data_IF_237408699159
#
_entry.id   IF_237408699159
#
_cell.length_a   1.000
_cell.length_b   1.000
_cell.length_c   1.000
_cell.angle_alpha   90.00
_cell.angle_beta   90.00
_cell.angle_gamma   90.00
#
_symmetry.space_group_name_H-M   'P 1'
#
loop_
_entity.id
_entity.type
_entity.pdbx_description
1 polymer ?
#
# COMPACT_ATOMS: atom_id res chain seq x y z
N UNK A 1 -5.45 -56.40 25.88
CA UNK A 1 -5.03 -55.24 26.85
C UNK A 1 -5.06 -54.39 25.17
N UNK A 2 -6.23 -53.72 25.25
CA UNK A 2 -6.13 -52.95 24.21
C UNK A 2 -5.77 -51.53 24.20
N UNK A 3 -4.59 -50.74 23.79
CA UNK A 3 -4.17 -49.63 23.60
C UNK A 3 -5.47 -48.45 23.70
N UNK A 4 -5.49 -47.62 24.12
CA UNK A 4 -6.40 -46.06 23.70
C UNK A 4 -5.70 -45.61 22.87
N UNK A 5 -6.92 -45.63 21.51
CA UNK A 5 -7.10 -44.71 20.45
C UNK A 5 -7.09 -43.36 21.41
N UNK A 6 -6.05 -42.45 21.12
CA UNK A 6 -6.55 -40.88 21.33
C UNK A 6 -7.41 -40.79 19.97
N UNK A 7 -8.92 -40.03 20.11
CA UNK A 7 -9.20 -39.35 19.02
C UNK A 7 -9.01 -37.98 19.45
N UNK A 8 -7.98 -37.15 18.16
CA UNK A 8 -7.50 -36.17 18.08
C UNK A 8 -8.88 -35.32 17.87
N UNK A 9 -9.93 -34.26 18.56
CA UNK A 9 -10.62 -33.67 18.81
C UNK A 9 -11.22 -32.97 17.42
N UNK A 10 -12.44 -33.17 16.86
CA UNK A 10 -12.87 -32.85 15.93
C UNK A 10 -13.12 -31.16 16.12
N UNK A 11 -12.84 -30.34 15.09
CA UNK A 11 -12.58 -28.82 14.97
C UNK A 11 -14.39 -28.96 14.57
N UNK A 12 -14.92 -28.21 15.56
CA UNK A 12 -16.38 -27.87 15.14
C UNK A 12 -16.68 -26.92 14.14
N UNK A 13 -16.51 -27.24 13.17
CA UNK A 13 -16.68 -25.84 12.03
C UNK A 13 -18.11 -25.81 12.77
N UNK A 14 -18.47 -24.70 13.08
CA UNK A 14 -19.89 -24.12 13.60
C UNK A 14 -20.59 -23.92 12.18
N UNK A 15 -21.46 -24.92 11.63
CA UNK A 15 -22.41 -24.65 10.63
C UNK A 15 -23.74 -24.03 11.28
N UNK A 16 -23.87 -23.12 11.85
CA UNK A 16 -25.42 -22.40 11.82
C UNK A 16 -26.15 -23.13 10.91
N UNK A 17 -26.65 -24.05 11.76
CA UNK A 17 -27.95 -24.74 11.31
C UNK A 17 -29.02 -23.86 11.54
N UNK A 18 -29.46 -23.20 10.63
CA UNK A 18 -30.90 -22.29 11.20
C UNK A 18 -31.73 -23.23 11.15
N UNK A 19 -32.52 -23.38 11.38
CA UNK A 19 -34.13 -24.25 10.73
C UNK A 19 -35.01 -23.02 10.72
N UNK A 20 -35.46 -22.93 9.35
CA UNK A 20 -37.06 -21.98 8.99
C UNK A 20 -36.47 -21.68 7.55
N UNK A 21 -37.33 -22.13 7.10
CA UNK A 21 -37.96 -21.65 5.30
C UNK A 21 -37.79 -20.20 5.00
N UNK A 22 -36.21 -19.83 4.66
CA UNK A 22 -36.48 -18.27 3.84
C UNK A 22 -35.59 -18.49 2.85
N UNK A 23 -36.25 -18.15 2.07
CA UNK A 23 -36.05 -18.15 0.82
C UNK A 23 -34.93 -18.06 -0.05
N UNK A 24 -34.14 -18.72 -0.65
CA UNK A 24 -32.60 -18.60 -1.42
C UNK A 24 -32.14 -16.93 -1.30
N UNK A 25 -31.37 -16.37 -0.23
CA UNK A 25 -30.61 -15.57 -0.33
C UNK A 25 -29.40 -15.95 -1.34
N UNK A 26 -29.61 -15.56 -2.17
CA UNK A 26 -28.27 -15.51 -3.50
C UNK A 26 -27.22 -14.90 -2.20
N UNK A 27 -26.51 -15.79 -1.67
CA UNK A 27 -24.83 -15.09 -0.69
C UNK A 27 -24.05 -14.92 -1.57
N UNK A 28 -23.75 -13.20 -1.01
CA UNK A 28 -23.36 -12.77 -2.31
C UNK A 28 -21.68 -13.04 -1.31
N UNK A 29 -20.68 -13.13 -2.32
CA UNK A 29 -19.90 -13.45 -1.76
C UNK A 29 -18.96 -11.66 -2.32
N UNK A 30 -17.71 -11.25 -1.73
CA UNK A 30 -17.29 -10.65 -2.14
C UNK A 30 -16.07 -10.98 -3.02
N UNK A 31 -15.85 -10.57 -4.07
CA UNK A 31 -14.30 -10.82 -4.99
C UNK A 31 -13.20 -10.88 -4.32
N UNK A 32 -12.13 -11.13 -4.52
CA UNK A 32 -11.02 -10.83 -4.51
C UNK A 32 -10.06 -9.51 -4.12
N UNK A 33 -9.06 -9.27 -2.96
CA UNK A 33 -9.05 -7.52 -2.96
C UNK A 33 -9.84 -7.12 -2.07
N UNK A 34 -9.52 -5.69 -1.78
CA UNK A 34 -9.80 -4.70 -0.94
C UNK A 34 -11.29 -5.08 -0.61
N UNK A 35 -12.09 -4.99 0.82
CA UNK A 35 -13.57 -4.83 0.93
C UNK A 35 -13.88 -3.58 0.53
N UNK A 36 -14.99 -3.68 0.31
CA UNK A 36 -15.80 -2.03 -0.41
C UNK A 36 -16.13 -1.30 0.47
N UNK A 37 -15.24 -0.16 -0.02
CA UNK A 37 -15.26 1.44 0.88
C UNK A 37 -16.29 1.68 1.67
N UNK A 38 -17.70 1.64 0.71
CA UNK A 38 -18.96 1.61 1.64
C UNK A 38 -19.25 0.81 2.51
N UNK A 39 -19.11 -0.58 2.54
CA UNK A 39 -19.22 -1.39 3.85
C UNK A 39 -18.59 -1.25 4.79
N UNK A 40 -16.50 -1.13 4.20
CA UNK A 40 -15.94 -0.96 5.14
C UNK A 40 -16.28 0.41 6.51
N UNK A 41 -16.45 1.30 5.01
CA UNK A 41 -17.40 2.79 6.04
C UNK A 41 -18.01 2.63 6.95
N UNK A 42 -19.25 1.86 6.88
CA UNK A 42 -20.17 1.43 7.81
C UNK A 42 -19.49 0.63 9.31
N UNK A 43 -18.86 -0.29 8.86
CA UNK A 43 -17.90 -1.00 10.41
C UNK A 43 -16.96 -0.13 10.95
N UNK A 44 -16.05 0.19 10.55
CA UNK A 44 -15.38 1.47 11.18
C UNK A 44 -16.50 2.09 11.84
N UNK A 45 -17.28 2.77 11.54
CA UNK A 45 -18.19 3.80 12.03
C UNK A 45 -18.72 3.05 13.44
N UNK A 46 -18.70 2.24 13.95
CA UNK A 46 -18.98 1.15 14.77
C UNK A 46 -18.06 1.09 15.96
N UNK A 47 -16.40 1.40 15.33
CA UNK A 47 -15.50 1.37 16.05
C UNK A 47 -14.64 2.78 16.38
N UNK A 48 -15.61 3.56 16.27
CA UNK A 48 -14.76 5.17 16.87
C UNK A 48 -14.10 5.05 17.94
N UNK A 49 -12.66 5.46 18.12
CA UNK A 49 -12.12 5.81 18.87
C UNK A 49 -13.18 6.66 20.36
N UNK A 50 -12.66 6.20 21.45
CA UNK A 50 -13.38 7.23 22.75
C UNK A 50 -12.31 7.56 23.45
N UNK A 51 -10.92 7.79 22.93
CA UNK A 51 -10.05 8.42 23.47
C UNK A 51 -9.19 9.22 22.58
N UNK A 52 -9.06 10.99 23.68
CA UNK A 52 -9.21 12.02 23.11
C UNK A 52 -7.62 12.05 22.59
N UNK A 53 -6.40 10.99 23.20
CA UNK A 53 -5.42 11.07 22.48
C UNK A 53 -5.33 10.15 20.87
N UNK A 54 -6.38 9.58 20.78
CA UNK A 54 -6.07 9.31 19.06
C UNK A 54 -6.08 10.68 18.36
N UNK A 55 -5.79 10.97 17.91
CA UNK A 55 -5.77 11.97 16.64
C UNK A 55 -6.19 11.54 15.28
N UNK A 56 -5.68 10.33 14.68
CA UNK A 56 -6.28 9.74 13.81
C UNK A 56 -6.28 8.37 13.90
N UNK A 57 -7.82 7.82 13.99
CA UNK A 57 -8.22 6.60 13.90
C UNK A 57 -8.81 6.05 12.54
N UNK A 58 -9.41 4.94 12.55
CA UNK A 58 -9.71 4.03 11.26
C UNK A 58 -10.71 4.76 10.69
N UNK A 59 -10.51 4.90 9.04
CA UNK A 59 -11.82 5.60 8.28
C UNK A 59 -10.77 5.07 6.63
N UNK A 60 -11.69 5.70 5.36
CA UNK A 60 -10.83 5.57 4.51
C UNK A 60 -10.25 6.30 3.99
N UNK A 61 -9.14 6.12 3.19
CA UNK A 61 -8.36 7.12 3.02
C UNK A 61 -6.99 7.47 4.30
N UNK A 62 -7.41 6.65 5.10
CA UNK A 62 -6.25 6.91 6.47
C UNK A 62 -5.48 5.42 6.42
N UNK A 63 -4.48 5.78 6.16
CA UNK A 63 -3.51 4.49 6.75
C UNK A 63 -2.41 4.09 7.37
N UNK A 64 -2.80 4.94 8.31
CA UNK A 64 -2.00 4.66 9.79
C UNK A 64 -2.87 5.45 11.14
N UNK A 65 -2.71 4.57 12.06
CA UNK A 65 -3.29 5.50 13.60
C UNK A 65 -2.57 6.20 14.03
N UNK A 66 -2.53 7.30 14.58
CA UNK A 66 -1.83 8.97 15.39
C UNK A 66 -2.42 8.78 16.77
N UNK A 67 -1.68 8.36 17.88
CA UNK A 67 -1.71 8.82 18.95
C UNK A 67 -1.02 9.58 19.80
N UNK A 68 -1.73 10.16 20.54
CA UNK A 68 -0.86 11.24 20.93
C UNK A 68 -0.25 10.53 22.13
N UNK A 69 0.96 10.77 22.33
CA UNK A 69 1.84 9.95 23.69
C UNK A 69 2.70 11.12 23.99
N UNK A 70 2.72 12.18 25.30
CA UNK A 70 3.45 13.12 25.73
C UNK A 70 3.57 14.43 24.73
N UNK A 71 4.81 14.56 24.66
CA UNK A 71 5.29 15.59 23.58
C UNK A 71 5.18 14.78 22.17
N UNK A 72 5.00 13.86 22.09
CA UNK A 72 5.27 12.93 20.84
C UNK A 72 3.89 11.95 20.03
N UNK A 73 3.64 12.40 18.73
CA UNK A 73 2.53 11.29 18.53
C UNK A 73 3.43 9.95 18.42
N UNK A 74 2.84 8.91 18.74
CA UNK A 74 3.13 7.58 18.20
C UNK A 74 2.58 7.01 17.22
N UNK A 75 2.66 6.49 15.88
CA UNK A 75 1.88 6.24 14.69
C UNK A 75 1.90 4.70 14.62
N UNK A 76 0.97 4.05 14.31
CA UNK A 76 0.88 2.91 13.87
C UNK A 76 0.69 2.18 12.97
N UNK A 77 0.88 1.19 11.95
CA UNK A 77 0.29 0.51 10.72
C UNK A 77 0.69 -1.37 10.87
N UNK A 78 -0.61 -1.50 10.58
CA UNK A 78 -0.57 -2.91 10.74
C UNK A 78 -1.20 -3.46 8.85
N UNK A 79 -0.49 -4.22 8.19
CA UNK A 79 -0.49 -4.65 7.21
C UNK A 79 -0.47 -5.99 6.76
N UNK A 80 -1.25 -7.07 6.16
CA UNK A 80 -0.48 -8.29 5.61
C UNK A 80 -0.03 -8.72 4.17
N UNK A 81 1.05 -9.05 3.87
CA UNK A 81 1.01 -9.20 2.67
C UNK A 81 0.93 -11.04 2.20
N UNK A 82 -0.16 -10.78 1.54
CA UNK A 82 -0.51 -12.29 0.62
C UNK A 82 -0.38 -12.49 -0.39
N UNK A 83 -0.18 -11.55 -1.40
CA UNK A 83 0.15 -12.10 -2.90
C UNK A 83 1.99 -12.64 -3.73
N UNK A 84 2.40 -11.74 -2.81
CA UNK A 84 4.36 -12.18 -2.79
C UNK A 84 4.60 -13.23 -2.10
N UNK A 85 5.15 -14.12 -3.08
CA UNK A 85 5.99 -15.42 -2.77
C UNK A 85 7.06 -14.89 -2.72
N UNK A 86 7.45 -14.62 -3.16
CA UNK A 86 9.69 -13.96 -3.15
C UNK A 86 9.38 -13.02 -2.90
N UNK A 87 10.44 -12.41 -2.28
CA UNK A 87 10.76 -11.60 -0.51
C UNK A 87 9.47 -10.97 0.24
N UNK A 88 8.83 -11.59 0.42
CA UNK A 88 7.68 -11.31 1.18
C UNK A 88 8.40 -10.95 2.65
N UNK A 89 9.08 -10.99 2.83
CA UNK A 89 9.60 -10.08 4.38
C UNK A 89 9.75 -9.08 4.15
N UNK A 90 11.10 -8.78 3.30
CA UNK A 90 11.09 -7.56 2.69
C UNK A 90 9.28 -6.72 1.82
N UNK A 91 8.64 -7.51 1.30
CA UNK A 91 7.15 -6.60 1.14
C UNK A 91 6.61 -6.27 2.73
N UNK A 92 6.69 -6.92 3.31
CA UNK A 92 6.18 -6.79 4.81
C UNK A 92 6.52 -5.78 5.34
N UNK A 93 8.05 -5.24 5.72
CA UNK A 93 8.86 -3.93 6.44
C UNK A 93 8.79 -3.21 5.28
N UNK A 94 8.83 -2.59 3.93
CA UNK A 94 8.58 -1.46 3.37
C UNK A 94 7.14 -1.34 2.65
N UNK A 95 5.87 -1.86 3.07
CA UNK A 95 4.34 -1.48 3.11
C UNK A 95 4.61 -0.63 3.88
N UNK A 96 4.40 -1.33 5.65
CA UNK A 96 4.09 -0.95 6.44
C UNK A 96 4.58 0.54 7.00
N UNK A 97 6.14 0.40 6.12
CA UNK A 97 7.12 1.67 6.88
C UNK A 97 6.40 2.71 5.94
N UNK A 98 5.97 2.25 4.49
CA UNK A 98 5.50 3.54 3.63
C UNK A 98 4.97 4.12 4.38
N UNK A 99 2.88 3.76 4.86
CA UNK A 99 2.10 4.24 5.37
C UNK A 99 2.76 4.85 6.78
N UNK A 100 3.39 4.58 7.30
CA UNK A 100 3.88 5.40 8.67
C UNK A 100 4.90 6.64 8.03
N UNK A 101 5.51 6.35 7.19
CA UNK A 101 6.09 7.52 6.61
C UNK A 101 5.06 8.88 6.06
N UNK A 102 4.16 8.10 5.39
CA UNK A 102 2.94 9.51 5.08
C UNK A 102 2.37 10.00 6.24
N UNK A 103 2.43 9.95 6.93
CA UNK A 103 2.03 10.91 8.29
C UNK A 103 3.39 11.88 8.39
N UNK A 104 4.18 11.92 8.12
CA UNK A 104 5.30 12.70 8.01
C UNK A 104 6.37 11.99 9.40
N UNK A 105 6.32 10.01 9.86
CA UNK A 105 7.04 10.41 10.78
C UNK A 105 7.48 9.50 10.56
N UNK A 106 9.18 9.22 11.23
CA UNK A 106 10.02 8.37 11.55
C UNK A 106 9.93 6.99 11.89
N UNK A 107 9.88 5.80 10.81
CA UNK A 107 9.82 4.59 11.63
C UNK A 107 11.35 4.09 12.12
N UNK A 108 10.34 3.10 13.64
CA UNK A 108 11.33 2.91 14.74
C UNK A 108 11.12 1.28 14.65
N UNK A 109 10.30 0.88 14.74
CA UNK A 109 10.08 -0.73 15.68
C UNK A 109 9.30 -1.48 14.61
N UNK A 110 9.62 -2.63 14.46
CA UNK A 110 8.81 -3.42 13.41
C UNK A 110 8.39 -4.73 14.64
N UNK A 111 6.88 -5.08 14.48
CA UNK A 111 6.84 -6.18 14.46
C UNK A 111 6.22 -7.33 13.27
N UNK A 112 6.69 -8.39 13.21
CA UNK A 112 6.40 -9.65 12.28
C UNK A 112 5.68 -10.61 12.79
N UNK A 113 4.30 -11.14 12.55
CA UNK A 113 3.77 -12.51 12.38
C UNK A 113 3.83 -13.08 11.10
N UNK A 114 4.21 -14.36 11.11
CA UNK A 114 4.71 -15.27 10.66
C UNK A 114 3.55 -16.38 10.12
N UNK A 115 2.75 -16.56 9.37
CA UNK A 115 1.83 -17.84 9.45
C UNK A 115 2.57 -18.32 7.97
N UNK A 116 2.85 -19.65 8.26
CA UNK A 116 3.28 -20.53 7.44
C UNK A 116 2.69 -22.16 7.03
N UNK A 117 2.60 -22.25 5.68
CA UNK A 117 1.81 -23.37 5.42
C UNK A 117 2.54 -24.88 5.93
N UNK A 118 1.45 -25.69 6.53
CA UNK A 118 2.30 -27.13 7.23
C UNK A 118 2.65 -27.49 6.10
N UNK A 119 2.27 -27.97 5.15
CA UNK A 119 2.78 -28.68 4.06
C UNK A 119 3.67 -28.34 3.21
N UNK A 120 4.53 -26.66 3.15
CA UNK A 120 5.43 -26.19 2.35
C UNK A 120 6.31 -25.61 3.26
N UNK A 121 6.60 -25.81 4.59
CA UNK A 121 7.10 -24.82 5.30
C UNK A 121 8.83 -25.54 5.69
N UNK A 122 9.65 -25.09 5.16
CA UNK A 122 11.00 -26.06 5.55
C UNK A 122 11.58 -25.50 6.16
N UNK A 123 12.92 -25.20 6.54
CA UNK A 123 14.08 -24.44 7.58
C UNK A 123 14.48 -23.23 6.49
N UNK A 124 14.41 -23.22 5.21
CA UNK A 124 15.10 -22.74 4.14
C UNK A 124 14.54 -21.58 4.10
N UNK A 125 13.00 -21.96 4.00
CA UNK A 125 11.96 -20.92 4.29
C UNK A 125 11.90 -19.59 4.61
N UNK A 126 11.84 -20.48 6.12
CA UNK A 126 11.76 -19.66 7.34
C UNK A 126 13.01 -18.80 7.71
N UNK A 127 14.26 -19.37 7.03
CA UNK A 127 15.53 -18.56 7.17
C UNK A 127 15.50 -17.44 6.19
N UNK A 128 14.88 -17.58 4.98
CA UNK A 128 14.90 -16.57 3.92
C UNK A 128 14.21 -15.52 4.17
N UNK A 129 13.18 -15.82 4.88
CA UNK A 129 12.15 -14.58 5.52
C UNK A 129 12.64 -13.89 6.54
N UNK A 130 13.02 -14.50 7.46
CA UNK A 130 13.87 -13.53 8.52
C UNK A 130 14.86 -12.99 7.98
N UNK A 131 16.04 -13.60 7.17
CA UNK A 131 16.84 -12.65 6.70
C UNK A 131 15.90 -11.36 5.55
N UNK A 132 15.34 -11.60 4.76
CA UNK A 132 14.76 -10.84 3.98
C UNK A 132 13.73 -9.17 5.32
N UNK A 133 13.72 -9.77 6.02
CA UNK A 133 12.84 -8.95 7.30
C UNK A 133 13.84 -7.97 8.21
N UNK A 134 15.00 -8.96 8.28
CA UNK A 134 16.25 -8.34 8.83
C UNK A 134 16.94 -7.11 7.86
N UNK A 135 17.44 -7.37 6.90
CA UNK A 135 17.60 -6.32 5.87
C UNK A 135 16.88 -5.57 5.32
N UNK A 136 16.10 -5.40 5.43
CA UNK A 136 14.71 -4.46 5.18
C UNK A 136 14.85 -3.45 6.59
N UNK A 137 14.67 -3.86 7.51
CA UNK A 137 14.76 -3.19 8.53
C UNK A 137 16.07 -2.95 9.02
N UNK A 138 17.28 -3.17 8.55
CA UNK A 138 18.17 -2.66 8.51
C UNK A 138 18.81 -1.69 8.00
N UNK A 139 18.02 -1.70 6.81
CA UNK A 139 18.24 -0.60 5.20
C UNK A 139 17.47 0.70 5.37
N UNK A 140 16.05 0.50 6.38
CA UNK A 140 15.47 1.49 7.12
C UNK A 140 15.69 1.83 8.40
N UNK A 141 16.62 1.70 8.57
CA UNK A 141 16.88 1.54 10.69
C UNK A 141 16.16 1.56 11.47
N UNK A 142 15.17 0.33 11.53
CA UNK A 142 14.00 0.16 11.82
C UNK A 142 14.73 -1.10 12.88
N UNK A 143 14.23 -0.87 14.35
CA UNK A 143 14.69 -2.54 15.14
C UNK A 143 13.04 -3.46 14.59
N UNK A 144 13.94 -4.55 14.46
CA UNK A 144 12.82 -5.74 15.08
C UNK A 144 12.34 -6.00 16.64
N UNK A 145 11.55 -6.01 17.20
CA UNK A 145 11.43 -5.46 18.28
C UNK A 145 10.45 -6.98 18.96
N UNK A 146 9.89 -7.94 17.87
CA UNK A 146 8.82 -8.90 18.18
C UNK A 146 7.79 -9.59 17.74
N UNK A 147 6.81 -10.20 17.70
CA UNK A 147 6.36 -10.95 16.77
C UNK A 147 6.12 -12.28 16.94
N UNK A 148 5.46 -12.88 16.03
CA UNK A 148 4.96 -14.59 16.40
C UNK A 148 5.14 -14.89 15.20
N UNK A 149 5.72 -16.36 15.00
CA UNK A 149 5.75 -17.40 14.09
C UNK A 149 4.88 -18.53 14.50
N UNK A 150 4.42 -19.53 13.67
CA UNK A 150 3.67 -20.65 13.48
C UNK A 150 3.61 -21.19 12.42
N UNK A 151 3.37 -22.83 12.62
CA UNK A 151 3.27 -23.31 11.16
C UNK A 151 2.12 -23.55 11.17
N UNK A 152 0.51 -22.67 9.96
CA UNK A 152 -0.42 -22.97 10.10
C UNK A 152 -1.51 -23.78 9.44
N UNK A 153 -2.47 -24.49 9.54
CA UNK A 153 -3.09 -25.53 9.13
C UNK A 153 -3.95 -24.58 7.73
N UNK A 154 -4.45 -25.16 6.71
CA UNK A 154 -5.39 -24.94 5.90
C UNK A 154 -4.41 -23.30 4.44
N UNK A 155 -3.39 -23.17 4.93
CA UNK A 155 -2.37 -22.41 3.95
C UNK A 155 -1.59 -22.91 2.59
N UNK A 156 -2.11 -21.87 1.41
CA UNK A 156 -0.90 -22.47 0.53
C UNK A 156 0.21 -21.92 0.40
N UNK A 157 0.39 -20.72 0.99
CA UNK A 157 1.42 -19.82 0.72
C UNK A 157 1.81 -19.28 1.88
N UNK A 158 3.18 -18.70 2.93
CA UNK A 158 3.25 -17.79 3.93
C UNK A 158 2.44 -16.72 3.62
N UNK A 159 1.71 -16.23 5.05
CA UNK A 159 1.64 -14.77 5.00
C UNK A 159 2.31 -14.00 5.85
N UNK A 160 2.60 -12.87 5.98
CA UNK A 160 3.63 -12.11 6.85
C UNK A 160 2.80 -10.45 7.28
N UNK A 161 2.28 -10.75 8.72
CA UNK A 161 1.71 -9.71 8.98
C UNK A 161 2.85 -8.57 9.20
N UNK A 162 2.82 -7.75 9.13
CA UNK A 162 3.69 -6.16 9.81
C UNK A 162 2.39 -5.32 10.39
N UNK A 163 3.78 -5.16 11.48
CA UNK A 163 3.19 -4.10 12.17
C UNK A 163 4.39 -3.01 12.44
N UNK A 164 4.14 -1.68 11.78
CA UNK A 164 5.43 -0.91 11.86
C UNK A 164 5.13 0.27 13.05
N UNK A 165 5.45 0.90 14.14
CA UNK A 165 5.55 1.40 14.42
C UNK A 165 6.31 2.96 14.28
N UNK A 166 5.90 4.80 14.69
CA UNK A 166 6.63 5.23 14.33
C UNK A 166 6.74 6.58 14.97
N UNK A 167 7.28 7.42 14.89
CA UNK A 167 7.44 8.84 15.98
C UNK A 167 7.38 10.11 14.84
N UNK A 168 6.28 11.23 15.39
CA UNK A 168 6.48 11.93 14.85
C UNK A 168 6.09 13.38 15.50
N UNK A 169 6.49 14.71 15.68
CA UNK A 169 6.43 15.61 16.76
C UNK A 169 4.93 16.13 16.11
N UNK A 170 4.09 16.54 17.05
CA UNK A 170 2.57 16.82 16.38
C UNK A 170 2.46 17.78 15.34
N UNK A 171 3.47 19.13 15.44
CA UNK A 171 3.78 20.08 14.58
C UNK A 171 4.07 19.84 13.45
N UNK A 172 4.72 18.64 12.93
CA UNK A 172 5.70 17.86 11.88
C UNK A 172 4.17 17.17 11.33
N UNK A 173 3.24 16.25 12.14
CA UNK A 173 2.32 15.32 11.45
C UNK A 173 1.72 15.90 10.02
N UNK A 174 1.64 15.19 9.07
CA UNK A 174 1.32 15.27 7.91
C UNK A 174 -0.03 14.06 8.46
N UNK A 175 -0.84 15.13 7.56
CA UNK A 175 -2.50 14.61 7.95
C UNK A 175 -3.17 14.15 6.46
N UNK A 176 -4.05 12.92 6.43
CA UNK A 176 -4.67 12.58 5.25
C UNK A 176 -5.56 13.14 4.45
N UNK A 177 -6.29 14.18 5.34
CA UNK A 177 -6.97 15.19 5.13
C UNK A 177 -6.84 16.40 5.49
N UNK A 178 -5.25 16.58 5.02
CA UNK A 178 -5.17 18.08 5.14
C UNK A 178 -4.57 18.83 3.39
N UNK A 179 -5.08 18.31 2.71
CA UNK A 179 -5.08 18.53 1.21
C UNK A 179 -5.65 19.74 1.29
N UNK A 180 -5.63 21.04 0.50
CA UNK A 180 -6.60 22.03 0.16
C UNK A 180 -6.41 22.23 -1.45
N UNK A 181 -7.64 22.80 -1.90
CA UNK A 181 -7.75 23.71 -2.64
C UNK A 181 -6.95 24.56 -2.91
N UNK A 182 -6.20 24.58 -4.45
CA UNK A 182 -4.59 25.59 -4.66
C UNK A 182 -3.14 24.55 -4.69
N UNK A 183 -3.06 23.52 -3.50
CA UNK A 183 -2.22 22.78 -3.58
C UNK A 183 -1.57 22.23 -5.06
N UNK A 184 -0.82 22.18 -5.22
CA UNK A 184 -0.21 21.26 -6.45
C UNK A 184 0.34 19.68 -5.96
N UNK A 185 0.11 18.88 -7.14
CA UNK A 185 0.10 17.17 -6.86
C UNK A 185 1.28 17.45 -7.24
N UNK A 186 2.44 16.42 -6.23
CA UNK A 186 3.45 16.26 -6.76
C UNK A 186 3.79 14.26 -7.09
N UNK A 187 4.33 13.96 -7.55
CA UNK A 187 4.65 12.01 -7.63
C UNK A 187 5.90 11.81 -7.87
N UNK A 188 6.27 10.94 -7.01
CA UNK A 188 7.93 10.31 -7.18
C UNK A 188 8.16 9.35 -8.03
N UNK A 189 9.09 8.90 -8.42
CA UNK A 189 9.61 7.30 -9.32
C UNK A 189 8.90 7.82 -10.59
N UNK A 190 7.36 7.00 -10.39
CA UNK A 190 6.49 6.50 -10.97
C UNK A 190 5.76 5.72 -10.85
N UNK A 191 4.77 5.47 -11.75
CA UNK A 191 3.94 4.45 -11.28
C UNK A 191 4.04 3.04 -11.34
N UNK A 192 3.27 2.26 -11.06
CA UNK A 192 3.17 0.66 -10.90
C UNK A 192 4.32 0.08 -11.11
N UNK A 193 5.47 0.94 -10.47
CA UNK A 193 6.65 -0.17 -9.63
C UNK A 193 6.06 -1.45 -9.15
N UNK A 194 5.60 -1.88 -8.35
CA UNK A 194 5.86 -2.82 -7.82
C UNK A 194 4.99 -3.92 -8.66
N UNK A 195 3.58 -3.23 -9.51
CA UNK A 195 3.26 -4.33 -10.57
C UNK A 195 3.82 -4.75 -11.38
N UNK A 196 4.86 -3.83 -12.31
CA UNK A 196 5.98 -3.98 -12.99
C UNK A 196 7.08 -5.33 -12.33
N UNK A 197 6.98 -5.32 -11.07
CA UNK A 197 8.25 -6.40 -10.39
C UNK A 197 7.40 -7.63 -10.49
N UNK A 198 6.43 -7.62 -9.73
CA UNK A 198 5.62 -9.01 -9.70
C UNK A 198 4.77 -9.64 -11.19
N UNK A 199 4.69 -8.36 -12.11
CA UNK A 199 4.23 -9.29 -13.48
C UNK A 199 5.32 -9.88 -14.21
N UNK A 200 6.96 -9.14 -13.89
CA UNK A 200 7.93 -10.03 -13.98
C UNK A 200 8.42 -11.29 -13.67
N UNK A 201 8.07 -11.27 -12.01
CA UNK A 201 8.29 -12.84 -11.48
C UNK A 201 7.31 -14.10 -11.62
N UNK A 202 5.91 -13.25 -11.60
CA UNK A 202 5.09 -13.97 -11.49
C UNK A 202 4.63 -14.53 -12.85
N UNK A 203 4.60 -14.03 -13.83
CA UNK A 203 4.41 -14.54 -15.23
C UNK A 203 5.21 -14.98 -16.12
N UNK A 204 5.51 -16.32 -16.21
CA UNK A 204 6.27 -17.23 -17.24
C UNK A 204 5.81 -17.24 -18.99
N UNK A 205 4.42 -16.56 -19.03
CA UNK A 205 4.37 -16.34 -20.51
C UNK A 205 5.53 -15.11 -21.20
N UNK A 206 6.30 -14.34 -20.51
CA UNK A 206 7.23 -13.39 -20.48
C UNK A 206 8.23 -13.70 -20.95
N UNK A 207 8.67 -15.19 -21.26
CA UNK A 207 9.94 -15.74 -21.57
C UNK A 207 10.39 -15.56 -22.51
N UNK A 208 9.66 -14.72 -23.42
CA UNK A 208 10.55 -14.25 -25.17
C UNK A 208 10.90 -12.89 -25.03
N UNK A 209 10.73 -12.19 -23.86
CA UNK A 209 10.76 -10.88 -23.73
C UNK A 209 12.64 -10.44 -23.64
N UNK A 210 13.15 -10.92 -23.78
CA UNK A 210 14.60 -10.52 -23.47
C UNK A 210 15.29 -10.85 -21.94
N UNK A 211 16.55 -11.39 -21.37
CA UNK A 211 16.21 -12.03 -20.32
C UNK A 211 17.12 -10.57 -19.64
N UNK A 212 17.50 -9.44 -19.97
CA UNK A 212 17.69 -8.38 -19.63
C UNK A 212 16.71 -7.52 -18.98
N UNK A 213 15.81 -7.29 -20.32
CA UNK A 213 14.57 -6.47 -19.82
C UNK A 213 13.80 -7.23 -18.98
N UNK A 214 13.88 -8.25 -18.09
CA UNK A 214 13.01 -8.95 -17.60
C UNK A 214 13.68 -8.93 -16.25
N UNK A 215 15.29 -9.32 -15.96
CA UNK A 215 15.55 -8.52 -14.53
C UNK A 215 15.95 -7.43 -14.44
N UNK A 216 15.62 -6.41 -15.28
CA UNK A 216 15.28 -5.22 -14.89
C UNK A 216 13.89 -4.87 -14.50
N UNK A 217 13.14 -5.19 -14.83
CA UNK A 217 11.66 -5.12 -14.64
C UNK A 217 11.24 -6.11 -12.95
N UNK A 218 11.83 -6.98 -13.09
CA UNK A 218 12.20 -7.95 -11.27
C UNK A 218 12.73 -7.21 -10.27
N UNK A 219 14.46 -5.90 -10.80
CA UNK A 219 14.72 -5.40 -9.92
C UNK A 219 14.09 -4.13 -9.69
N UNK A 220 12.84 -3.41 -9.72
CA UNK A 220 12.12 -2.43 -9.57
C UNK A 220 11.39 -2.91 -8.10
N UNK A 221 11.92 -4.01 -7.28
CA UNK A 221 11.11 -3.76 -5.86
C UNK A 221 12.20 -3.26 -5.34
N UNK A 222 13.68 -2.76 -5.91
CA UNK A 222 14.90 -2.64 -5.05
C UNK A 222 15.47 -1.25 -5.96
N UNK A 223 15.10 -1.00 -7.31
CA UNK A 223 15.58 0.08 -7.90
C UNK A 223 14.30 0.18 -9.32
N UNK A 224 13.17 1.30 -9.23
CA UNK A 224 13.73 2.52 -7.67
C UNK A 224 13.38 2.33 -7.14
N UNK A 225 12.78 1.16 -6.60
CA UNK A 225 12.53 0.85 -5.05
C UNK A 225 11.01 0.99 -4.55
N UNK A 226 10.33 0.15 -3.58
CA UNK A 226 9.19 0.31 -3.36
C UNK A 226 9.00 1.19 -2.04
N UNK A 227 10.23 1.56 -0.96
CA UNK A 227 10.24 2.44 -0.61
C UNK A 227 9.58 3.79 -0.68
N UNK A 228 8.88 4.41 0.30
CA UNK A 228 9.01 5.86 0.00
C UNK A 228 9.09 6.82 1.74
N UNK A 229 9.69 6.10 1.97
CA UNK A 229 10.22 6.23 3.39
C UNK A 229 11.43 7.56 3.71
N UNK A 230 12.73 7.69 2.00
CA UNK A 230 12.96 8.51 2.05
C UNK A 230 12.80 9.63 0.87
N UNK A 231 11.54 9.38 0.42
CA UNK A 231 10.97 10.46 -0.31
C UNK A 231 10.14 11.94 0.45
N UNK A 232 9.14 10.65 1.33
CA UNK A 232 8.53 11.43 2.23
C UNK A 232 9.56 12.39 3.19
N UNK A 233 10.30 12.09 3.65
CA UNK A 233 11.35 12.48 4.95
C UNK A 233 12.11 13.81 3.95
N UNK A 234 12.60 13.32 2.88
CA UNK A 234 12.92 14.90 1.92
C UNK A 234 12.15 16.00 1.45
N UNK A 235 10.90 14.74 1.20
CA UNK A 235 9.97 16.38 0.82
C UNK A 235 9.36 17.09 2.15
N UNK A 236 9.46 16.34 3.45
CA UNK A 236 8.61 17.20 4.37
C UNK A 236 9.89 17.81 5.22
N UNK A 237 10.82 17.82 4.80
CA UNK A 237 12.70 18.67 5.10
C UNK A 237 11.62 19.82 3.95
N UNK A 238 11.95 19.56 3.04
CA UNK A 238 12.28 20.70 1.78
C UNK A 238 11.17 21.54 1.98
N UNK A 239 10.04 21.77 2.32
CA UNK A 239 8.44 22.48 1.90
C UNK A 239 7.82 22.32 2.99
N UNK A 240 6.02 22.76 2.79
CA UNK A 240 4.84 22.26 3.61
C UNK A 240 4.51 21.52 2.84
N UNK A 241 3.98 19.88 3.06
CA UNK A 241 3.32 18.85 2.73
C UNK A 241 2.24 18.69 3.65
N UNK A 242 0.84 19.32 2.67
CA UNK A 242 -0.58 18.86 3.49
C UNK A 242 -0.87 17.80 3.82
N UNK A 243 -0.80 17.14 2.57
CA UNK A 243 -0.86 15.46 2.58
C UNK A 243 0.31 14.67 2.21
N UNK A 244 0.37 13.25 2.50
CA UNK A 244 1.29 12.27 1.66
C UNK A 244 0.18 11.08 1.64
N UNK A 245 -0.23 9.92 0.48
CA UNK A 245 -0.61 9.28 0.08
C UNK A 245 0.65 7.85 -0.73
N UNK A 246 0.87 6.78 -0.49
CA UNK A 246 1.29 5.82 -1.05
C UNK A 246 0.55 4.97 -1.99
N UNK A 247 0.16 4.95 -3.21
CA UNK A 247 -1.41 4.64 -4.26
C UNK A 247 -0.44 3.15 -4.10
N UNK A 248 -1.52 1.67 -3.84
CA UNK A 248 -0.94 0.44 -3.42
C UNK A 248 -2.09 -0.45 -4.49
N UNK A 249 -3.10 -0.80 -4.41
CA UNK A 249 -4.12 -1.72 -4.71
C UNK A 249 -5.09 -0.83 -5.65
N UNK A 250 -4.95 -0.88 -6.65
CA UNK A 250 -5.54 -0.32 -7.40
C UNK A 250 -5.06 1.06 -8.13
N UNK A 251 -4.04 1.26 -7.83
CA UNK A 251 -2.85 1.91 -8.25
C UNK A 251 -3.05 3.25 -8.12
N UNK A 252 -2.34 4.64 -8.87
CA UNK A 252 -2.85 5.93 -8.93
C UNK A 252 -3.81 6.07 -8.93
N UNK A 253 -4.87 5.60 -10.07
CA UNK A 253 -6.17 5.80 -9.82
C UNK A 253 -6.74 5.84 -8.49
N UNK A 254 -6.90 4.95 -7.87
CA UNK A 254 -7.38 4.68 -6.37
C UNK A 254 -6.60 5.79 -5.56
N UNK A 255 -5.77 5.71 -5.47
CA UNK A 255 -4.48 6.48 -4.44
C UNK A 255 -4.91 8.14 -4.64
N UNK A 256 -5.30 8.70 -5.65
CA UNK A 256 -5.87 9.86 -6.08
C UNK A 256 -7.28 10.14 -5.76
N UNK A 257 -8.10 8.74 -5.46
CA UNK A 257 -9.55 8.70 -4.97
C UNK A 257 -9.41 8.85 -3.38
N UNK A 258 -8.29 8.36 -3.10
CA UNK A 258 -7.95 7.99 -1.63
C UNK A 258 -7.84 9.72 -1.14
N UNK A 259 -6.74 10.14 -1.86
CA UNK A 259 -6.42 11.15 -1.02
C UNK A 259 -7.96 12.53 -0.62
N UNK A 260 -8.67 12.51 -2.41
CA UNK A 260 -9.31 13.31 -2.37
C UNK A 260 -10.56 13.01 -1.50
N UNK A 261 -11.02 11.85 -1.30
CA UNK A 261 -12.17 11.26 -0.46
C UNK A 261 -11.89 11.96 1.72
N UNK A 262 -10.42 11.08 1.56
CA UNK A 262 -10.13 11.94 2.85
C UNK A 262 -10.03 13.28 3.40
N UNK A 263 -9.50 14.22 2.27
CA UNK A 263 -9.70 15.77 2.58
C UNK A 263 -10.74 16.65 2.11
N UNK A 264 -11.88 15.69 1.28
CA UNK A 264 -13.01 16.47 0.80
C UNK A 264 -13.16 17.34 -0.50
N UNK A 265 -12.02 17.21 -1.22
CA UNK A 265 -11.47 17.73 -2.51
C UNK A 265 -11.79 17.13 -3.78
N UNK A 266 -11.49 18.17 -4.86
CA UNK A 266 -11.63 17.81 -5.92
C UNK A 266 -10.02 17.67 -6.52
N UNK A 267 -9.74 17.07 -7.67
CA UNK A 267 -8.51 16.86 -8.07
C UNK A 267 -8.52 17.39 -9.91
N UNK A 268 -7.39 18.17 -10.13
CA UNK A 268 -7.09 18.37 -11.34
C UNK A 268 -5.92 17.64 -12.13
N UNK A 269 -5.80 16.16 -13.07
CA UNK A 269 -4.42 15.47 -12.86
C UNK A 269 -3.65 15.79 -14.38
N UNK A 270 -3.05 15.85 -14.85
CA UNK A 270 -2.41 16.22 -16.28
C UNK A 270 -2.05 15.14 -16.18
N UNK A 271 -2.52 13.88 -17.25
CA UNK A 271 -2.46 12.83 -17.76
C UNK A 271 -0.94 12.25 -17.96
N UNK A 272 -0.63 13.33 -19.18
CA UNK A 272 0.74 13.56 -20.02
C UNK A 272 2.05 13.96 -19.03
N UNK A 273 1.42 14.33 -17.64
CA UNK A 273 2.69 14.46 -16.37
C UNK A 273 2.69 13.23 -15.49
N UNK A 274 2.36 12.51 -15.94
CA UNK A 274 2.17 11.25 -14.80
C UNK A 274 3.36 10.20 -15.53
N UNK A 275 4.49 9.93 -14.35
CA UNK A 275 5.65 9.32 -15.18
C UNK A 275 5.10 7.80 -14.58
N UNK A 276 5.75 7.57 -16.12
CA UNK A 276 5.22 6.10 -16.14
C UNK A 276 6.47 5.51 -16.62
N UNK A 277 7.50 4.35 -16.13
CA UNK A 277 8.47 3.54 -16.29
C UNK A 277 8.48 3.04 -17.82
N UNK A 278 9.69 3.27 -19.19
CA UNK A 278 9.25 2.77 -20.01
C UNK A 278 9.11 1.11 -20.03
N UNK A 279 9.72 0.44 -18.91
CA UNK A 279 9.70 -1.06 -19.12
C UNK A 279 7.80 -1.30 -18.27
N UNK A 280 7.55 -0.45 -17.90
CA UNK A 280 6.13 -0.33 -16.77
C UNK A 280 5.08 -0.67 -18.03
N UNK A 281 5.57 1.06 -19.17
CA UNK A 281 4.32 1.07 -20.65
C UNK A 281 4.84 -0.40 -21.05
N UNK A 282 5.99 -1.00 -21.46
CA UNK A 282 5.91 -2.16 -22.57
C UNK A 282 5.43 -2.91 -22.05
N UNK A 283 5.35 -3.82 -20.65
CA UNK A 283 4.60 -4.57 -20.21
C UNK A 283 3.04 -4.22 -19.99
N UNK A 284 2.76 -3.20 -19.98
CA UNK A 284 1.02 -2.96 -19.58
C UNK A 284 0.47 -3.05 -21.05
N UNK A 285 1.28 -2.58 -22.29
CA UNK A 285 0.81 -2.95 -23.22
C UNK A 285 0.79 -3.83 -23.68
N UNK A 286 1.88 -5.07 -23.60
CA UNK A 286 1.84 -6.46 -23.82
C UNK A 286 0.64 -7.28 -23.17
N UNK A 287 0.32 -7.07 -22.17
CA UNK A 287 -0.81 -7.53 -21.14
C UNK A 287 -1.88 -6.64 -21.54
N UNK A 288 -3.13 -5.81 -21.98
CA UNK A 288 -3.92 -4.95 -22.27
C UNK A 288 -4.01 -4.41 -21.01
N UNK A 289 -2.93 -4.20 -19.32
CA UNK A 289 -3.38 -3.81 -18.63
C UNK A 289 -3.29 -2.32 -18.72
N UNK A 290 -4.16 -1.16 -17.65
CA UNK A 290 -4.22 0.28 -17.44
C UNK A 290 -3.13 0.48 -16.06
N UNK A 291 -2.14 0.98 -16.51
CA UNK A 291 -0.86 1.21 -15.63
C UNK A 291 -1.58 1.96 -14.53
N UNK A 292 -2.62 3.15 -14.94
CA UNK A 292 -3.32 3.47 -13.66
C UNK A 292 -3.93 3.13 -12.57
N UNK A 293 -4.42 1.88 -12.76
CA UNK A 293 -4.60 0.72 -11.92
C UNK A 293 -4.19 -0.35 -11.34
N UNK A 294 -3.08 -0.31 -11.93
CA UNK A 294 -2.03 -1.19 -11.48
C UNK A 294 -1.90 -1.26 -10.32
N UNK A 295 -1.00 -1.58 -9.43
CA UNK A 295 -0.37 -1.88 -7.94
C UNK A 295 0.74 -1.16 -8.28
N UNK A 296 0.83 -0.10 -7.17
CA UNK A 296 1.68 0.84 -7.37
C UNK A 296 2.81 2.07 -6.29
N UNK A 297 2.80 0.24 -4.65
CA UNK A 297 4.16 0.81 -4.35
C UNK A 297 5.44 1.34 -4.92
N UNK A 298 5.73 2.05 -3.85
CA UNK A 298 7.27 2.85 -4.31
C UNK A 298 6.48 4.36 -5.16
N UNK A 299 5.88 4.80 -5.70
CA UNK A 299 5.02 6.52 -6.22
C UNK A 299 4.60 6.78 -4.10
N UNK A 300 5.21 8.02 -3.93
CA UNK A 300 4.72 8.92 -3.20
C UNK A 300 3.78 10.24 -3.80
N UNK A 301 2.20 10.26 -3.67
CA UNK A 301 2.00 11.26 -4.10
C UNK A 301 1.66 12.21 -2.90
N UNK A 302 2.10 13.87 -3.35
CA UNK A 302 2.27 14.52 -2.20
C UNK A 302 1.35 15.84 -2.53
N UNK A 303 0.11 16.08 -1.38
CA UNK A 303 -0.72 17.65 -2.08
C UNK A 303 0.58 18.86 -0.94
N UNK A 304 1.28 19.62 -2.01
CA UNK A 304 1.93 20.73 -1.10
C UNK A 304 1.63 21.93 -1.49
N UNK A 305 2.00 22.76 -0.72
CA UNK A 305 1.93 24.18 -0.79
C UNK A 305 2.14 25.06 -2.15
N UNK A 306 1.63 25.90 -3.21
CA UNK A 306 2.22 26.23 -4.23
C UNK A 306 3.79 26.56 -4.27
N UNK A 307 3.66 27.20 -2.94
CA UNK A 307 5.20 28.16 -3.38
C UNK A 307 6.80 27.25 -2.74
N UNK A 308 6.29 26.28 -2.82
CA UNK A 308 7.28 25.06 -2.02
C UNK A 308 7.81 23.96 -3.09
N UNK A 309 6.77 24.43 -3.90
CA UNK A 309 6.78 23.08 -5.41
C UNK A 309 8.63 22.78 -5.93
N UNK A 310 8.88 24.30 -5.87
CA UNK A 310 10.53 24.33 -6.77
C UNK A 310 11.45 23.99 -5.69
N UNK A 311 11.41 23.68 -4.52
CA UNK A 311 11.98 23.12 -3.29
C UNK A 311 12.44 21.86 -3.06
N UNK A 312 11.20 20.99 -2.99
CA UNK A 312 10.58 19.90 -2.73
C UNK A 312 11.11 18.97 -4.14
N UNK A 313 10.58 19.85 -5.31
CA UNK A 313 11.63 18.82 -6.62
C UNK A 313 13.21 19.13 -6.65
N UNK A 314 13.63 20.04 -6.37
CA UNK A 314 14.80 20.06 -6.43
C UNK A 314 15.88 19.73 -5.26
N UNK A 315 14.97 19.28 -3.50
CA UNK A 315 15.78 18.41 -2.78
C UNK A 315 15.00 16.87 -3.22
N UNK A 316 14.21 16.72 -3.60
CA UNK A 316 14.52 15.29 -4.14
C UNK A 316 14.55 14.44 -5.36
N UNK A 317 15.23 15.98 -6.35
CA UNK A 317 16.14 15.61 -7.32
C UNK A 317 17.82 15.47 -6.96
N UNK A 318 17.69 16.24 -5.75
CA UNK A 318 19.19 16.46 -4.93
C UNK A 318 19.39 14.52 -4.36
N UNK A 319 18.67 14.70 -4.14
CA UNK A 319 18.47 13.18 -3.26
C UNK A 319 18.63 11.43 -4.25
N UNK A 320 18.32 12.28 -5.49
CA UNK A 320 18.53 10.76 -6.39
C UNK A 320 17.11 10.03 -6.75
N UNK A 321 15.61 11.11 -6.22
CA UNK A 321 14.71 10.76 -6.39
C UNK A 321 13.86 11.51 -7.18
N UNK A 322 13.49 10.67 -8.43
CA UNK A 322 12.68 11.59 -9.48
C UNK A 322 11.53 11.99 -9.15
N UNK A 323 10.82 12.97 -9.30
CA UNK A 323 10.10 13.55 -9.44
C UNK A 323 8.97 14.90 -9.71
N UNK A 324 7.80 14.37 -10.46
CA UNK A 324 7.09 15.54 -10.49
C UNK A 324 5.90 16.26 -10.91
N UNK A 325 5.28 17.12 -10.97
CA UNK A 325 4.18 17.96 -10.77
C UNK A 325 2.89 17.26 -11.90
N UNK A 326 2.20 16.82 -11.08
CA UNK A 326 1.23 15.69 -12.18
C UNK A 326 -0.31 16.42 -12.21
N UNK A 327 -0.29 17.79 -11.29
CA UNK A 327 -1.89 18.35 -10.97
C UNK A 327 -1.84 19.53 -10.71
N UNK A 328 -3.03 19.34 -9.92
CA UNK A 328 -3.56 20.37 -8.44
C UNK A 328 -4.69 20.13 -7.85
N UNK A 329 -4.70 20.40 -6.69
CA UNK A 329 -5.68 20.03 -5.78
C UNK A 329 -6.96 21.37 -5.95
N UNK A 330 -8.06 21.13 -6.00
CA UNK A 330 -9.46 21.84 -6.35
C UNK A 330 -10.52 21.88 -5.54
N UNK A 331 -11.32 22.83 -5.50
CA UNK A 331 -12.76 22.48 -4.87
C UNK A 331 -13.89 21.09 -5.09
N UNK A 332 -14.29 20.34 -3.93
CA UNK A 332 -14.70 19.46 -4.07
C UNK A 332 -15.89 19.28 -5.40
N UNK A 333 -16.17 19.97 -5.86
CA UNK A 333 -17.88 20.49 -7.02
C UNK A 333 -17.10 20.50 -8.00
N UNK A 334 -15.53 20.40 -8.43
CA UNK A 334 -14.95 20.07 -9.91
C UNK A 334 -14.67 18.71 -9.85
N UNK A 335 -14.72 18.01 -8.92
CA UNK A 335 -14.67 16.33 -8.83
C UNK A 335 -12.99 16.18 -9.31
N UNK A 336 -12.91 14.54 -9.40
CA UNK A 336 -11.07 14.56 -10.00
C UNK A 336 -11.72 13.88 -11.34
N UNK A 337 -11.13 14.41 -12.25
CA UNK A 337 -10.33 14.22 -13.66
C UNK A 337 -9.23 14.54 -14.32
N UNK A 338 -9.10 13.70 -14.90
CA UNK A 338 -8.10 13.48 -16.11
C UNK A 338 -7.62 14.83 -17.28
N UNK A 339 -6.83 15.94 -17.15
CA UNK A 339 -6.77 16.55 -18.22
C UNK A 339 -5.38 16.22 -19.22
N UNK A 340 -5.94 15.97 -20.37
CA UNK A 340 -4.89 15.38 -21.54
C UNK A 340 -5.43 16.66 -22.81
N UNK A 341 -4.09 17.03 -23.15
CA UNK A 341 -4.44 18.16 -24.51
C UNK A 341 -5.72 18.38 -25.59
N UNK A 342 -6.58 16.91 -25.48
CA UNK A 342 -7.43 17.03 -26.64
C UNK A 342 -8.84 16.83 -25.14
N UNK A 343 -8.82 16.34 -24.32
CA UNK A 343 -10.09 16.19 -23.20
C UNK A 343 -9.96 16.51 -22.33
N UNK A 344 -11.14 16.56 -21.18
CA UNK A 344 -10.81 16.68 -19.49
C UNK A 344 -12.02 15.18 -19.17
N UNK A 345 -11.73 14.28 -18.61
CA UNK A 345 -12.73 12.89 -18.68
C UNK A 345 -12.45 12.55 -17.33
N UNK A 346 -13.90 12.38 -16.40
CA UNK A 346 -13.12 11.64 -15.22
C UNK A 346 -12.49 10.96 -14.65
N UNK A 347 -11.62 10.84 -13.84
CA UNK A 347 -10.54 9.94 -13.22
C UNK A 347 -11.43 8.40 -13.23
N UNK A 348 -10.85 6.88 -14.15
CA UNK A 348 -11.30 5.87 -13.99
C UNK A 348 -11.25 5.51 -12.30
N UNK A 349 -12.27 4.48 -12.29
CA UNK A 349 -12.13 3.59 -11.40
C UNK A 349 -11.99 2.41 -11.53
N UNK A 350 -11.24 1.62 -10.63
CA UNK A 350 -11.02 0.25 -11.22
C UNK A 350 -11.48 -0.46 -9.95
N UNK A 351 -12.65 -0.94 -10.17
CA UNK A 351 -13.28 -2.26 -9.33
C UNK A 351 -12.21 -3.23 -8.09
N UNK A 352 -11.19 -3.29 -9.31
CA UNK A 352 -10.04 -4.44 -8.12
C UNK A 352 -9.06 -3.47 -9.32
N UNK A 353 -7.75 -4.12 -8.32
CA UNK A 353 -6.79 -3.88 -8.96
C UNK A 353 -6.25 -4.63 -10.64
N UNK A 354 -5.91 -4.09 -11.67
CA UNK A 354 -5.19 -4.78 -12.90
C UNK A 354 -4.49 -5.85 -12.93
N UNK A 355 -3.55 -5.99 -12.03
CA UNK A 355 -2.90 -7.35 -11.61
C UNK A 355 -3.61 -8.51 -11.75
N UNK A 356 -4.92 -8.46 -11.04
CA UNK A 356 -5.97 -9.62 -10.76
C UNK A 356 -6.28 -10.28 -11.92
N UNK A 357 -6.09 -9.58 -13.16
CA UNK A 357 -6.52 -9.96 -14.67
C UNK A 357 -5.56 -10.83 -14.89
N UNK A 358 -4.31 -11.06 -14.30
CA UNK A 358 -3.34 -12.20 -15.16
C UNK A 358 -3.94 -13.60 -14.46
N UNK A 359 -4.46 -13.31 -13.36
CA UNK A 359 -5.01 -14.99 -12.66
C UNK A 359 -5.95 -15.28 -12.56
N UNK A 360 -6.87 -15.16 -14.24
CA UNK A 360 -8.36 -15.37 -14.43
C UNK A 360 -7.69 -16.44 -15.67
#
# INVERSE_FOLDING_TARGET
>A
MGRPRFVVGQVVILSYVGCGDRGAMTQVSYPLGKLPAEHLARLLARCAPSDKRVLLGPGIGRDAAVISFDDRCLVAKSDPVTFATDEIGWYAVHVNANDVACTGATVRWFLATLLLPEAHTDPTLVDAIFDQIADACHELGVELVGGHTEITYGLDRPIVVGCMLGEVDPERLVRPDGARPGDALLLTKGIAVEGTAIIARENSGLAGSGGFFLERCRGFLHDPGISVVRDAAVATAAGEVHAMHDPTEGGLATGLWELAAAAGVGLEVNEAAIPILPETQILCARLGLDPLGLIASGALLLAVAPGDVGAILAALGGANIAAARIGRVVEQERGIVLLSAASRRPLPRFERDEITRLFE
#
